data_IF_859209810862
#
_entry.id   IF_859209810862
#
_cell.length_a   1.000
_cell.length_b   1.000
_cell.length_c   1.000
_cell.angle_alpha   90.00
_cell.angle_beta   90.00
_cell.angle_gamma   90.00
#
_symmetry.space_group_name_H-M   'P 1'
#
loop_
_entity.id
_entity.type
_entity.pdbx_description
1 polymer ?
#
# COMPACT_ATOMS: atom_id res chain seq x y z
N UNK A 1 -4.77 29.64 -20.93
CA UNK A 1 -5.82 29.15 -20.96
C UNK A 1 -5.58 28.31 -21.77
N UNK A 2 -5.53 26.77 -22.01
CA UNK A 2 -5.18 26.07 -23.22
C UNK A 2 -6.75 25.08 -23.88
N UNK A 3 -6.59 25.42 -24.88
CA UNK A 3 -8.04 25.15 -25.78
C UNK A 3 -9.04 23.76 -25.25
N UNK A 4 -9.76 24.30 -25.22
CA UNK A 4 -10.70 22.63 -25.03
C UNK A 4 -10.72 21.74 -26.16
N UNK A 5 -10.02 20.66 -25.39
CA UNK A 5 -9.89 19.55 -26.36
C UNK A 5 -11.15 18.96 -26.94
N UNK A 6 -11.28 18.30 -27.86
CA UNK A 6 -12.66 17.32 -28.23
C UNK A 6 -12.16 15.81 -28.05
N UNK A 7 -13.21 15.91 -26.67
CA UNK A 7 -12.97 14.60 -25.68
C UNK A 7 -13.26 13.26 -26.85
N UNK A 8 -13.42 13.60 -27.56
CA UNK A 8 -14.14 12.49 -28.63
C UNK A 8 -12.91 11.27 -29.43
N UNK A 9 -12.32 12.76 -29.62
CA UNK A 9 -11.19 11.82 -30.57
C UNK A 9 -9.84 11.42 -29.80
N UNK A 10 -9.32 11.92 -28.46
CA UNK A 10 -8.97 11.13 -27.07
C UNK A 10 -9.77 9.78 -26.87
N UNK A 11 -10.82 10.04 -26.76
CA UNK A 11 -11.43 8.53 -26.51
C UNK A 11 -11.01 7.02 -27.76
N UNK A 12 -11.28 8.03 -28.87
CA UNK A 12 -10.76 6.85 -30.16
C UNK A 12 -9.51 6.78 -30.36
N UNK A 13 -8.60 7.42 -29.86
CA UNK A 13 -7.08 6.74 -29.71
C UNK A 13 -7.13 5.96 -28.53
N UNK A 14 -7.52 6.16 -27.12
CA UNK A 14 -7.20 5.04 -26.45
C UNK A 14 -7.95 4.02 -26.48
N UNK A 15 -9.17 3.87 -27.26
CA UNK A 15 -9.93 2.67 -28.00
C UNK A 15 -9.18 1.72 -28.79
N UNK A 16 -8.45 2.61 -29.67
CA UNK A 16 -7.63 1.88 -30.92
C UNK A 16 -5.65 1.09 -29.95
N UNK A 17 -5.39 2.30 -28.97
CA UNK A 17 -4.38 1.66 -28.12
C UNK A 17 -5.32 0.32 -27.22
N UNK A 18 -6.37 0.68 -26.41
CA UNK A 18 -6.96 -0.58 -25.73
C UNK A 18 -7.09 -2.13 -26.50
N UNK A 19 -7.44 -2.48 -27.86
CA UNK A 19 -7.08 -3.28 -28.66
C UNK A 19 -5.73 -4.20 -28.92
N UNK A 20 -4.75 -3.46 -28.47
CA UNK A 20 -3.91 -4.06 -27.91
C UNK A 20 -2.77 -3.83 -27.06
N UNK A 21 -3.10 -4.86 -26.19
CA UNK A 21 -2.40 -4.72 -24.68
C UNK A 21 -0.86 -4.95 -24.58
N UNK A 22 0.16 -5.68 -25.79
CA UNK A 22 1.47 -5.08 -26.10
C UNK A 22 1.93 -4.28 -26.33
N UNK A 23 0.81 -2.59 -26.84
CA UNK A 23 1.65 -1.74 -27.03
C UNK A 23 1.41 -1.49 -28.58
N UNK A 24 1.44 -0.87 -29.17
CA UNK A 24 1.07 -0.20 -31.04
C UNK A 24 1.90 1.31 -31.44
N UNK A 25 2.36 0.64 -32.29
CA UNK A 25 3.35 1.68 -33.29
C UNK A 25 2.37 2.80 -33.60
N UNK A 26 3.52 3.75 -33.50
CA UNK A 26 2.44 4.84 -34.44
C UNK A 26 1.73 4.67 -36.18
N UNK A 27 3.21 4.01 -36.72
CA UNK A 27 2.45 3.34 -38.11
C UNK A 27 1.36 2.52 -38.49
N UNK A 28 0.90 2.11 -37.02
CA UNK A 28 -0.17 0.88 -37.36
C UNK A 28 -1.55 1.80 -36.50
N UNK A 29 -1.15 3.02 -36.15
CA UNK A 29 -2.49 3.34 -35.51
C UNK A 29 -2.96 4.56 -36.53
N UNK A 30 -1.99 5.03 -37.75
CA UNK A 30 -2.05 5.59 -38.56
C UNK A 30 -2.77 4.48 -39.78
N UNK A 31 -2.68 3.61 -39.85
CA UNK A 31 -3.49 2.75 -40.99
C UNK A 31 -5.19 2.62 -40.15
N UNK A 32 -5.26 2.82 -38.62
CA UNK A 32 -6.82 2.45 -38.12
C UNK A 32 -7.60 2.96 -39.08
N UNK A 33 -8.65 2.56 -39.38
CA UNK A 33 -9.72 3.31 -40.27
C UNK A 33 -10.55 3.90 -39.31
N UNK A 34 -10.19 3.28 -38.41
CA UNK A 34 -11.18 4.34 -36.89
C UNK A 34 -10.27 6.07 -36.37
N UNK A 35 -9.24 6.16 -36.72
CA UNK A 35 -8.37 6.98 -36.51
C UNK A 35 -8.36 8.35 -37.82
N UNK A 36 -8.99 9.04 -38.29
CA UNK A 36 -9.39 10.02 -39.69
C UNK A 36 -8.14 11.10 -39.59
N UNK A 37 -7.05 10.88 -38.57
CA UNK A 37 -6.15 11.63 -38.29
C UNK A 37 -5.03 11.99 -39.03
N UNK A 38 -4.45 13.36 -39.53
CA UNK A 38 -3.20 13.58 -40.22
C UNK A 38 -2.18 13.18 -39.05
N UNK A 39 -0.95 12.67 -39.94
CA UNK A 39 0.26 12.44 -38.25
C UNK A 39 0.46 13.46 -37.49
N UNK A 40 0.77 14.42 -38.08
CA UNK A 40 1.30 15.13 -36.96
C UNK A 40 0.08 15.59 -35.78
N UNK A 41 -1.42 15.58 -36.08
CA UNK A 41 -2.78 15.77 -35.23
C UNK A 41 -2.38 14.26 -34.20
N UNK A 42 -2.20 13.14 -34.88
CA UNK A 42 -2.10 12.16 -34.14
C UNK A 42 -0.87 11.92 -33.06
N UNK A 43 0.55 12.18 -33.76
CA UNK A 43 1.32 12.63 -33.14
C UNK A 43 1.07 13.50 -31.58
N UNK A 44 0.87 14.88 -31.80
CA UNK A 44 0.53 15.75 -30.83
C UNK A 44 -0.57 15.47 -29.48
N UNK A 45 -1.73 14.50 -29.79
CA UNK A 45 -2.55 13.70 -28.85
C UNK A 45 -1.96 12.60 -28.17
N UNK A 46 -1.00 11.93 -29.11
CA UNK A 46 -0.01 10.87 -28.24
C UNK A 46 0.84 11.50 -27.07
N UNK A 47 1.31 12.57 -27.48
CA UNK A 47 2.38 13.08 -26.71
C UNK A 47 1.49 13.45 -25.65
N UNK A 48 0.60 14.37 -25.60
CA UNK A 48 -0.46 14.81 -24.60
C UNK A 48 -1.05 13.66 -23.39
N UNK A 49 -1.48 12.31 -24.51
CA UNK A 49 -2.09 10.80 -23.45
C UNK A 49 -0.95 10.64 -22.66
N UNK A 50 0.65 11.01 -23.70
CA UNK A 50 1.46 10.41 -22.27
C UNK A 50 2.08 11.59 -21.40
N UNK A 51 1.78 12.73 -21.77
CA UNK A 51 2.10 13.77 -20.13
C UNK A 51 0.86 13.93 -19.30
N UNK A 52 -0.30 13.25 -20.13
CA UNK A 52 -1.24 13.21 -18.91
C UNK A 52 -1.51 11.85 -18.02
N UNK A 53 -0.20 11.04 -18.42
CA UNK A 53 0.05 9.84 -17.51
C UNK A 53 -0.97 8.57 -18.02
N UNK A 54 -1.57 8.76 -19.25
CA UNK A 54 -2.92 7.81 -19.90
C UNK A 54 -2.86 6.63 -20.33
N UNK A 55 -0.73 7.39 -21.34
CA UNK A 55 -0.56 6.01 -22.03
C UNK A 55 1.09 6.61 -21.57
N UNK A 56 1.80 5.14 -21.66
CA UNK A 56 3.10 4.64 -21.77
C UNK A 56 3.62 4.97 -23.07
N UNK A 57 4.93 5.57 -23.10
CA UNK A 57 6.06 5.12 -24.69
C UNK A 57 6.77 4.35 -24.35
N UNK A 58 7.19 3.35 -24.65
CA UNK A 58 7.98 2.25 -24.63
C UNK A 58 8.94 2.42 -26.17
N UNK A 59 10.24 1.93 -25.72
CA UNK A 59 10.86 2.35 -26.71
C UNK A 59 11.41 3.55 -27.14
N UNK A 60 12.94 3.96 -28.28
CA UNK A 60 13.25 4.70 -28.99
C UNK A 60 13.18 4.59 -30.25
N UNK A 61 12.76 5.96 -30.60
CA UNK A 61 12.84 6.56 -32.30
C UNK A 61 12.17 5.02 -32.96
N UNK A 62 12.20 4.68 -34.44
CA UNK A 62 10.66 3.71 -35.02
C UNK A 62 10.65 3.10 -34.08
N UNK A 63 10.96 2.16 -33.04
CA UNK A 63 10.61 0.90 -32.50
C UNK A 63 9.70 2.01 -30.94
N UNK A 64 9.42 2.77 -31.16
CA UNK A 64 8.16 3.21 -30.19
C UNK A 64 6.93 2.82 -30.17
N UNK A 65 6.36 2.43 -28.97
CA UNK A 65 4.93 1.76 -29.21
C UNK A 65 4.69 2.38 -28.28
N UNK A 66 3.28 2.83 -28.01
CA UNK A 66 2.37 3.34 -27.31
C UNK A 66 1.66 2.39 -26.48
N UNK A 67 1.45 1.67 -24.99
CA UNK A 67 0.65 0.79 -24.49
C UNK A 67 -0.59 2.08 -23.37
N UNK A 68 -1.40 1.02 -22.94
CA UNK A 68 -2.07 1.72 -21.81
C UNK A 68 -1.41 1.73 -20.76
N UNK A 69 -1.56 2.52 -19.95
CA UNK A 69 -1.75 2.54 -18.43
C UNK A 69 -2.56 2.70 -18.11
N UNK A 70 -2.63 0.87 -17.42
CA UNK A 70 -3.92 0.51 -16.80
C UNK A 70 -4.22 1.20 -15.77
N UNK A 71 -5.24 1.69 -15.64
CA UNK A 71 -6.09 2.86 -14.88
C UNK A 71 -5.56 2.64 -13.78
N UNK A 72 -4.40 3.63 -13.27
CA UNK A 72 -4.10 3.25 -12.04
C UNK A 72 -4.86 4.86 -11.14
N UNK A 73 -6.24 4.21 -10.96
CA UNK A 73 -7.16 5.71 -10.32
C UNK A 73 -6.31 6.30 -9.37
N UNK A 74 -6.09 7.54 -9.36
CA UNK A 74 -5.33 8.15 -8.74
C UNK A 74 -4.02 7.68 -7.86
N UNK A 75 -2.96 8.81 -7.83
CA UNK A 75 -2.30 8.25 -6.77
C UNK A 75 -2.97 8.49 -5.24
N UNK A 76 -4.02 7.65 -4.85
CA UNK A 76 -4.03 7.30 -3.36
C UNK A 76 -2.81 6.65 -3.14
N UNK A 77 -1.94 7.08 -2.58
CA UNK A 77 -0.44 6.21 -1.76
C UNK A 77 -1.42 5.13 -1.34
N UNK A 78 -1.46 4.18 -2.50
CA UNK A 78 -2.05 2.94 -1.34
C UNK A 78 -0.59 2.05 -1.43
N UNK A 79 -0.10 2.16 -0.23
CA UNK A 79 0.88 0.94 0.49
C UNK A 79 0.12 -0.56 0.12
N UNK A 80 0.67 -0.68 -1.53
CA UNK A 80 0.40 -1.73 -1.14
C UNK A 80 0.30 -2.98 0.44
N UNK A 81 -0.25 -3.66 0.82
CA UNK A 81 -0.55 -4.20 2.04
C UNK A 81 0.70 -5.30 2.02
N UNK A 82 1.72 -4.34 3.36
CA UNK A 82 3.19 -5.37 2.88
C UNK A 82 2.60 -6.76 3.12
N UNK A 83 2.79 -7.47 2.32
CA UNK A 83 2.70 -9.26 2.32
C UNK A 83 3.81 -9.77 3.02
N UNK A 84 3.60 -9.53 4.48
CA UNK A 84 4.21 -10.44 5.56
C UNK A 84 4.43 -11.76 4.85
N UNK A 85 5.34 -12.31 4.12
CA UNK A 85 5.54 -13.31 3.51
C UNK A 85 5.78 -14.85 4.22
N UNK A 86 4.90 -15.76 4.28
CA UNK A 86 5.56 -17.06 4.80
C UNK A 86 4.07 -17.52 5.26
N UNK A 87 3.34 -18.17 4.53
CA UNK A 87 1.96 -19.04 5.31
C UNK A 87 0.87 -18.53 5.74
N UNK A 88 -0.17 -19.05 5.88
CA UNK A 88 -1.26 -18.77 6.44
C UNK A 88 -1.17 -19.25 7.88
N UNK A 89 -1.12 -18.30 8.73
CA UNK A 89 -1.28 -17.94 9.79
C UNK A 89 -2.21 -17.60 11.06
N UNK A 90 -3.42 -16.59 9.68
CA UNK A 90 -3.89 -16.33 9.91
C UNK A 90 -5.30 -17.41 10.08
N UNK A 91 -6.32 -17.52 10.54
CA UNK A 91 -7.48 -18.44 10.85
C UNK A 91 -8.18 -18.21 9.59
N UNK A 92 -9.44 -18.83 9.29
CA UNK A 92 -10.28 -18.25 8.17
C UNK A 92 -11.06 -16.84 8.88
N UNK A 93 -11.78 -16.96 10.21
CA UNK A 93 -12.55 -15.73 10.71
C UNK A 93 -11.38 -14.46 10.43
N UNK A 94 -9.93 -14.91 10.58
CA UNK A 94 -9.03 -13.20 10.73
C UNK A 94 -8.77 -13.01 9.36
N UNK A 95 -8.79 -13.65 8.33
CA UNK A 95 -8.41 -13.20 6.67
C UNK A 95 -9.91 -12.81 6.44
N UNK A 96 -11.42 -12.98 6.85
CA UNK A 96 -12.14 -12.53 6.35
C UNK A 96 -12.76 -11.32 6.75
N UNK A 97 -11.89 -10.78 8.12
CA UNK A 97 -11.81 -9.37 8.97
C UNK A 97 -10.87 -8.86 8.09
N UNK A 98 -9.50 -9.59 7.91
CA UNK A 98 -8.69 -8.63 6.96
C UNK A 98 -8.82 -8.29 5.96
N UNK A 99 -9.61 -9.07 4.94
CA UNK A 99 -10.89 -8.44 3.14
C UNK A 99 -11.58 -7.48 3.86
N UNK A 100 -12.39 -7.57 5.18
CA UNK A 100 -13.45 -6.02 5.23
C UNK A 100 -12.52 -5.25 5.94
N UNK A 101 -11.27 -5.06 6.43
CA UNK A 101 -10.22 -4.14 6.53
C UNK A 101 -9.74 -3.40 5.47
N UNK A 102 -9.07 -4.27 4.64
CA UNK A 102 -8.35 -3.65 3.11
C UNK A 102 -9.30 -3.15 2.26
N UNK A 103 -10.72 -2.78 2.01
CA UNK A 103 -11.53 -2.42 1.21
C UNK A 103 -11.41 -1.25 1.24
N UNK A 104 -11.81 -0.32 0.20
CA UNK A 104 -11.35 1.26 0.19
C UNK A 104 -12.59 1.78 1.03
N UNK A 105 -12.57 3.08 2.07
CA UNK A 105 -13.21 3.39 3.11
C UNK A 105 -14.62 3.82 2.46
N UNK A 106 -15.06 4.24 1.14
CA UNK A 106 -16.10 4.26 0.36
C UNK A 106 -16.97 2.97 -0.09
N UNK A 107 -16.41 1.73 0.13
CA UNK A 107 -17.15 0.56 0.45
C UNK A 107 -17.35 -0.10 1.50
N UNK A 108 -16.71 0.82 2.68
CA UNK A 108 -17.15 -0.01 4.20
C UNK A 108 -18.44 0.75 4.70
N UNK A 109 -18.46 -0.49 5.50
CA UNK A 109 -20.12 0.11 6.20
C UNK A 109 -19.75 1.27 7.01
N UNK A 110 -20.38 2.52 7.02
CA UNK A 110 -20.20 3.36 8.10
C UNK A 110 -20.89 2.58 9.53
N UNK A 111 -20.36 3.37 10.90
CA UNK A 111 -20.10 2.90 12.10
C UNK A 111 -20.09 4.14 12.26
N UNK A 112 -20.77 4.59 13.62
CA UNK A 112 -21.21 5.68 13.72
C UNK A 112 -20.12 5.12 16.05
N UNK A 113 -20.13 6.41 16.12
CA UNK A 113 -19.37 6.37 17.52
C UNK A 113 -20.24 6.40 18.30
N UNK A 114 -19.46 5.37 19.44
CA UNK A 114 -20.57 5.01 20.44
C UNK A 114 -20.22 5.81 22.17
N UNK A 115 -20.35 6.76 21.99
CA UNK A 115 -20.08 7.66 23.04
C UNK A 115 -20.48 6.96 24.67
N UNK A 116 -21.50 6.23 24.79
CA UNK A 116 -22.10 6.05 25.93
C UNK A 116 -20.89 4.72 26.60
N UNK A 117 -20.16 3.97 25.71
CA UNK A 117 -19.04 2.94 25.46
C UNK A 117 -17.97 3.33 26.37
N UNK A 118 -17.60 5.05 26.27
CA UNK A 118 -16.12 5.73 26.43
C UNK A 118 -16.82 6.14 27.83
N UNK A 119 -18.10 6.99 28.26
CA UNK A 119 -18.48 7.31 28.95
C UNK A 119 -18.82 6.42 30.49
N UNK A 120 -19.12 5.18 29.75
CA UNK A 120 -19.57 4.12 31.21
C UNK A 120 -18.08 3.98 31.80
N UNK A 121 -16.98 4.18 31.32
CA UNK A 121 -15.88 3.40 31.49
C UNK A 121 -15.16 4.60 33.32
N UNK A 122 -15.45 3.98 34.48
CA UNK A 122 -14.53 4.45 35.26
C UNK A 122 -13.79 3.48 35.92
N UNK A 123 -12.27 4.74 35.80
CA UNK A 123 -10.96 3.96 35.94
C UNK A 123 -10.80 3.01 37.12
N UNK A 124 -10.09 1.57 37.30
CA UNK A 124 -9.75 0.86 38.72
C UNK A 124 -11.30 0.62 38.81
N UNK A 125 -12.37 0.40 38.06
CA UNK A 125 -13.74 -0.05 38.49
C UNK A 125 -14.21 -0.96 37.47
N UNK A 126 -14.33 -0.29 36.02
CA UNK A 126 -14.75 -1.09 35.13
C UNK A 126 -13.69 -0.85 34.42
N UNK A 127 -14.12 -2.34 33.09
CA UNK A 127 -13.47 -2.77 32.12
C UNK A 127 -14.27 -2.74 30.79
N UNK A 128 -13.27 -2.35 29.83
CA UNK A 128 -13.73 -2.58 28.52
C UNK A 128 -14.13 -3.70 27.68
N UNK A 129 -13.57 -4.89 28.30
CA UNK A 129 -13.45 -5.87 28.08
C UNK A 129 -14.40 -7.21 28.53
N UNK A 130 -14.79 -8.20 28.34
CA UNK A 130 -15.49 -9.14 29.21
C UNK A 130 -14.37 -9.79 29.55
N UNK A 131 -14.58 -10.82 30.99
CA UNK A 131 -13.78 -11.20 31.80
C UNK A 131 -13.23 -12.54 30.94
N UNK A 132 -13.83 -12.65 30.42
CA UNK A 132 -13.06 -14.43 29.67
C UNK A 132 -12.26 -14.00 28.49
N UNK A 133 -12.86 -12.99 28.30
CA UNK A 133 -11.82 -12.52 27.31
C UNK A 133 -9.60 -12.11 27.38
N UNK A 134 -10.52 -11.60 29.13
CA UNK A 134 -9.35 -10.86 29.45
C UNK A 134 -8.33 -11.74 30.15
N UNK A 135 -9.29 -12.85 30.41
CA UNK A 135 -8.04 -14.05 30.93
C UNK A 135 -7.39 -14.45 29.79
N UNK A 136 -8.23 -15.02 28.67
CA UNK A 136 -7.34 -15.52 27.44
C UNK A 136 -6.06 -14.19 27.00
N UNK A 137 -6.78 -13.16 26.87
CA UNK A 137 -5.29 -12.38 26.54
C UNK A 137 -4.05 -12.56 27.72
N UNK A 138 -4.74 -12.40 28.92
CA UNK A 138 -3.39 -12.73 30.25
C UNK A 138 -2.86 -14.10 30.00
N UNK A 139 -3.44 -15.53 29.44
CA UNK A 139 -2.82 -16.16 29.26
C UNK A 139 -1.61 -17.00 28.09
N UNK A 140 -2.64 -15.61 26.91
CA UNK A 140 -1.72 -15.54 25.79
C UNK A 140 -0.36 -14.47 25.71
N UNK A 141 -0.59 -13.75 26.60
CA UNK A 141 0.66 -12.77 26.48
C UNK A 141 1.41 -13.08 27.93
N UNK A 142 1.11 -14.33 28.54
CA UNK A 142 2.26 -14.58 29.75
C UNK A 142 3.25 -15.76 28.55
N UNK A 143 4.17 -15.08 27.88
CA UNK A 143 5.25 -15.95 27.50
C UNK A 143 6.88 -15.68 27.88
N UNK A 144 6.78 -16.36 28.92
CA UNK A 144 8.17 -16.56 29.67
C UNK A 144 8.33 -15.46 30.79
N UNK A 145 7.36 -14.47 31.12
CA UNK A 145 7.23 -13.48 32.30
C UNK A 145 6.82 -14.20 33.06
N UNK A 146 6.04 -15.72 33.82
CA UNK A 146 5.54 -15.90 34.86
C UNK A 146 6.66 -16.09 36.24
N UNK A 147 6.59 -15.38 36.96
CA UNK A 147 7.29 -15.17 38.40
C UNK A 147 8.90 -15.06 38.07
N UNK A 148 9.46 -14.07 37.55
CA UNK A 148 10.60 -13.62 37.61
C UNK A 148 10.12 -12.29 38.96
N UNK A 149 10.85 -12.06 40.29
CA UNK A 149 10.86 -10.47 41.03
C UNK A 149 10.83 -9.31 40.44
N UNK A 150 10.13 -8.58 40.79
CA UNK A 150 10.46 -7.27 39.81
C UNK A 150 12.00 -6.76 39.85
N UNK A 151 12.58 -6.93 39.17
CA UNK A 151 13.55 -5.90 38.67
C UNK A 151 15.00 -7.43 38.18
N UNK A 152 14.66 -8.68 37.72
CA UNK A 152 15.49 -9.28 37.39
C UNK A 152 15.52 -8.92 36.06
N UNK A 153 14.46 -8.60 35.30
CA UNK A 153 14.76 -7.93 33.84
C UNK A 153 15.51 -6.83 34.09
N UNK A 154 15.38 -5.65 34.67
CA UNK A 154 16.47 -4.63 34.77
C UNK A 154 17.85 -5.46 34.78
N UNK A 155 18.32 -6.76 36.03
CA UNK A 155 19.41 -6.89 35.93
C UNK A 155 19.99 -7.58 35.00
N UNK A 156 19.23 -8.21 33.95
CA UNK A 156 19.36 -9.08 33.12
C UNK A 156 19.98 -7.78 31.89
N UNK A 157 19.41 -6.88 31.51
CA UNK A 157 19.39 -5.83 30.60
C UNK A 157 20.63 -4.52 31.13
N UNK A 158 20.80 -4.69 32.42
CA UNK A 158 21.92 -4.03 32.76
C UNK A 158 23.55 -4.80 32.87
N UNK A 159 23.24 -6.45 32.94
CA UNK A 159 24.47 -7.02 32.84
C UNK A 159 24.69 -6.84 31.47
N UNK A 160 23.69 -7.03 30.44
CA UNK A 160 24.02 -6.98 29.23
C UNK A 160 24.83 -6.01 28.54
N UNK A 161 24.24 -4.52 29.08
CA UNK A 161 24.71 -3.04 29.04
C UNK A 161 26.14 -3.20 29.32
N UNK A 162 26.59 -3.71 30.84
CA UNK A 162 27.95 -3.55 31.13
C UNK A 162 28.36 -3.97 30.57
N UNK A 163 28.73 -5.11 29.68
CA UNK A 163 29.33 -5.94 28.90
C UNK A 163 29.58 -5.27 27.30
N UNK A 164 28.40 -5.13 26.84
CA UNK A 164 29.07 -3.81 25.76
C UNK A 164 29.54 -2.40 26.20
N UNK A 165 29.46 -1.79 27.46
CA UNK A 165 29.86 -0.98 27.76
C UNK A 165 31.29 -0.51 27.69
N UNK A 166 31.82 -2.36 28.32
CA UNK A 166 33.44 -2.80 28.81
C UNK A 166 33.91 -3.07 27.62
N UNK A 167 33.37 -3.40 26.38
CA UNK A 167 33.72 -3.66 25.48
C UNK A 167 34.35 -3.03 24.60
N UNK A 168 33.50 -1.96 24.28
CA UNK A 168 33.52 -0.18 23.53
C UNK A 168 34.91 0.30 24.59
N UNK A 169 34.86 0.37 25.67
CA UNK A 169 35.60 0.77 26.40
C UNK A 169 37.26 0.48 26.38
N UNK A 170 37.41 -0.68 26.26
CA UNK A 170 38.33 -1.37 25.76
C UNK A 170 39.35 -1.26 24.28
N UNK A 171 38.04 -1.18 23.43
CA UNK A 171 38.22 -0.90 22.13
C UNK A 171 38.70 0.49 21.52
N UNK A 172 38.42 1.63 22.54
CA UNK A 172 38.72 2.84 22.20
C UNK A 172 40.08 3.37 23.27
N UNK A 173 40.37 2.06 24.32
CA UNK A 173 41.53 2.14 24.66
C UNK A 173 43.07 1.68 24.37
N UNK A 174 42.72 0.84 22.67
CA UNK A 174 43.33 0.71 21.56
C UNK A 174 43.71 -1.16 21.81
N UNK A 175 43.14 -1.93 22.48
CA UNK A 175 43.34 -3.66 22.99
C UNK A 175 42.45 -3.91 21.20
N UNK A 176 43.07 -4.27 20.39
CA UNK A 176 42.53 -5.32 19.75
C UNK A 176 43.39 -6.24 19.49
#
# INVERSE_FOLDING_TARGET
MPPSIPSEDYRAVLSAVAKHPQGIAIGRLLADPSLAFPKRTLQRRLDDLVSSGRLERVGKGRGAHYRMVADVASPVVREDPVEYGGKNWLSQEARQIRTRISQPVTERIPVGYRPEFLASYEPNRTQYLPDSLRGELASLGQVGMSALPAGTYLRQVMDRLLIDLSWNSSRLEGNT
#
